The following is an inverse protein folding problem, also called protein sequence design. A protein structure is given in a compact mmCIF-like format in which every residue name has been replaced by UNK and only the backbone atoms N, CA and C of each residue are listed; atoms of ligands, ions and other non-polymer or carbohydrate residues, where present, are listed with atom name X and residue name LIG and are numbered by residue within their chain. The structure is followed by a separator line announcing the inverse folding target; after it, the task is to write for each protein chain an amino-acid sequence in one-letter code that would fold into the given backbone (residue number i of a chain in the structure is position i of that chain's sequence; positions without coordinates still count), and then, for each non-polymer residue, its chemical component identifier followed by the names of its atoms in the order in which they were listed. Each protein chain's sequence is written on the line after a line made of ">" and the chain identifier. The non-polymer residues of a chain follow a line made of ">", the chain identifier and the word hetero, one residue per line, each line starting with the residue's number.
data_IF_657442623562
#
_entry.id   IF_657442623562
#
_cell.length_a   1.000
_cell.length_b   1.000
_cell.length_c   1.000
_cell.angle_alpha   90.00
_cell.angle_beta   90.00
_cell.angle_gamma   90.00
#
_symmetry.space_group_name_H-M   'P 1'
#
loop_
_entity.id
_entity.type
_entity.pdbx_description
1 polymer ?
#
# COMPACT_ATOMS: atom_id res chain seq x y z
N UNK A 1 30.41 2.96 -0.66
CA UNK A 1 28.76 3.25 -0.65
C UNK A 1 28.25 2.21 -1.69
N UNK A 2 26.94 2.00 -0.99
CA UNK A 2 26.37 1.16 -2.53
C UNK A 2 24.87 1.64 -2.30
N UNK A 3 24.42 1.18 -3.35
CA UNK A 3 23.35 2.14 -4.54
C UNK A 3 22.48 1.13 -5.57
N UNK A 4 21.60 1.64 -6.60
CA UNK A 4 21.43 1.10 -7.26
C UNK A 4 20.73 2.97 -8.11
N UNK A 5 21.42 2.79 -9.21
CA UNK A 5 21.11 4.13 -10.24
C UNK A 5 20.05 3.83 -10.64
N UNK A 6 19.68 2.69 -11.16
CA UNK A 6 18.31 2.54 -11.56
C UNK A 6 17.31 2.77 -11.01
N UNK A 7 17.33 2.58 -9.46
CA UNK A 7 16.27 3.12 -8.33
C UNK A 7 16.33 4.57 -8.28
N UNK A 8 17.40 5.22 -8.35
CA UNK A 8 17.24 6.80 -8.35
C UNK A 8 16.00 7.28 -8.22
N UNK A 9 14.80 7.53 -7.64
CA UNK A 9 13.78 7.97 -8.23
C UNK A 9 13.36 9.23 -7.24
N UNK A 10 13.95 9.56 -6.56
CA UNK A 10 13.95 10.86 -5.71
C UNK A 10 14.80 12.15 -6.61
N UNK A 11 14.84 12.54 -7.20
CA UNK A 11 15.45 13.27 -8.57
C UNK A 11 15.04 14.67 -8.38
N UNK A 12 13.36 14.95 -7.61
CA UNK A 12 12.93 15.57 -7.24
C UNK A 12 13.41 16.43 -5.77
N UNK A 13 14.24 15.55 -4.84
CA UNK A 13 14.48 15.47 -3.55
C UNK A 13 16.44 15.50 -3.60
N UNK A 14 16.91 16.00 -4.99
CA UNK A 14 17.82 16.36 -4.91
C UNK A 14 18.97 14.60 -4.89
N UNK A 15 18.23 13.46 -5.28
CA UNK A 15 18.91 12.36 -5.51
C UNK A 15 19.75 12.41 -6.87
N UNK A 16 20.57 12.08 -7.06
CA UNK A 16 21.62 11.94 -8.55
C UNK A 16 22.11 10.58 -8.59
N UNK A 17 21.25 10.47 -9.97
CA UNK A 17 22.34 8.66 -10.35
C UNK A 17 23.26 9.44 -11.17
N UNK A 18 23.30 10.59 -11.88
CA UNK A 18 24.52 10.74 -12.53
C UNK A 18 25.68 10.93 -11.53
N UNK A 19 25.37 11.71 -10.61
CA UNK A 19 26.57 12.08 -9.34
C UNK A 19 27.01 10.67 -8.94
N UNK A 20 26.54 9.43 -8.41
CA UNK A 20 26.58 8.29 -7.87
C UNK A 20 27.50 7.53 -8.52
N UNK A 21 27.10 7.87 -9.98
CA UNK A 21 27.56 6.95 -11.25
C UNK A 21 29.34 7.63 -11.73
N UNK A 22 29.44 8.80 -10.97
CA UNK A 22 30.78 9.60 -11.01
C UNK A 22 31.51 9.38 -10.09
N UNK A 23 31.23 9.06 -8.99
CA UNK A 23 32.13 8.61 -7.71
C UNK A 23 33.03 8.22 -8.14
N UNK A 24 34.36 8.46 -7.09
CA UNK A 24 35.77 7.37 -7.36
C UNK A 24 35.39 6.73 -6.54
N UNK A 25 36.06 5.30 -6.79
CA UNK A 25 36.05 3.85 -5.97
C UNK A 25 37.41 3.15 -6.72
N UNK A 26 38.09 2.99 -5.32
CA UNK A 26 39.06 2.11 -5.56
C UNK A 26 39.01 0.46 -6.03
N UNK A 27 37.72 0.38 -5.57
CA UNK A 27 36.78 -0.93 -5.90
C UNK A 27 35.52 -1.03 -6.54
N UNK A 28 34.98 -1.53 -7.65
CA UNK A 28 33.56 -1.40 -8.14
C UNK A 28 32.90 -3.07 -8.37
N UNK A 29 32.11 -3.20 -7.82
CA UNK A 29 31.72 -4.76 -7.64
C UNK A 29 30.05 -4.50 -7.75
N UNK A 30 30.01 -5.06 -9.01
CA UNK A 30 28.14 -5.64 -9.37
C UNK A 30 27.69 -6.98 -9.21
N UNK A 31 26.41 -7.09 -8.32
CA UNK A 31 26.29 -7.69 -7.56
C UNK A 31 25.40 -8.68 -8.96
N UNK A 32 25.47 -9.69 -9.46
CA UNK A 32 24.99 -10.39 -10.30
C UNK A 32 23.72 -11.18 -10.82
N UNK A 33 22.99 -11.23 -9.30
CA UNK A 33 22.01 -11.69 -9.03
C UNK A 33 20.49 -11.09 -8.29
N UNK A 34 19.46 -10.94 -8.90
CA UNK A 34 18.03 -10.87 -7.64
C UNK A 34 17.68 -11.83 -6.99
N UNK A 35 17.46 -11.70 -5.80
CA UNK A 35 17.00 -13.31 -4.82
C UNK A 35 14.90 -12.58 -4.68
N UNK A 36 14.89 -11.53 -5.59
CA UNK A 36 13.35 -10.87 -5.33
C UNK A 36 12.91 -11.03 -6.86
N UNK A 37 13.27 -10.75 -7.84
CA UNK A 37 12.65 -10.85 -9.18
C UNK A 37 12.59 -11.80 -9.67
N UNK A 38 10.83 -12.42 -10.16
CA UNK A 38 11.16 -13.61 -10.96
C UNK A 38 11.39 -13.58 -12.41
N UNK A 39 11.62 -14.77 -13.21
CA UNK A 39 11.83 -14.87 -14.61
C UNK A 39 11.06 -13.60 -15.55
N UNK A 40 9.45 -13.71 -15.82
CA UNK A 40 8.87 -13.04 -15.88
C UNK A 40 8.63 -11.09 -16.19
N UNK A 41 8.64 -11.11 -14.68
CA UNK A 41 9.06 -9.56 -14.18
C UNK A 41 10.48 -9.25 -14.60
N UNK A 42 11.80 -10.11 -14.43
CA UNK A 42 12.66 -9.58 -15.07
C UNK A 42 12.96 -9.35 -16.40
N UNK A 43 12.22 -10.04 -17.34
CA UNK A 43 12.31 -9.45 -18.91
C UNK A 43 11.23 -8.35 -19.15
N UNK A 44 10.10 -8.01 -18.25
CA UNK A 44 9.77 -6.33 -18.23
C UNK A 44 10.92 -5.08 -17.82
N UNK A 45 11.26 -5.76 -16.40
CA UNK A 45 12.19 -4.59 -15.90
C UNK A 45 13.49 -4.60 -16.82
N UNK A 46 13.83 -5.78 -17.37
CA UNK A 46 14.81 -5.60 -18.69
C UNK A 46 14.77 -4.56 -20.12
N UNK A 47 13.24 -4.74 -20.24
CA UNK A 47 13.39 -3.79 -21.46
C UNK A 47 12.92 -2.20 -20.29
N UNK A 48 12.81 -2.08 -19.74
CA UNK A 48 12.78 -0.56 -19.10
C UNK A 48 13.92 -0.20 -18.83
N UNK A 49 14.59 -0.72 -17.93
CA UNK A 49 16.32 -0.26 -17.55
C UNK A 49 16.78 -0.40 -19.47
N UNK A 50 16.59 -0.95 -20.32
CA UNK A 50 17.26 -0.96 -21.08
C UNK A 50 17.18 0.47 -21.69
N UNK A 51 16.15 1.45 -21.93
CA UNK A 51 15.39 2.45 -22.15
C UNK A 51 16.20 3.86 -21.45
N UNK A 52 17.01 3.28 -20.26
CA UNK A 52 17.77 4.67 -19.76
C UNK A 52 18.76 4.83 -20.06
N UNK A 53 18.86 6.41 -20.75
CA UNK A 53 20.01 6.32 -21.64
C UNK A 53 21.93 6.87 -20.31
N UNK A 54 21.29 7.12 -19.06
CA UNK A 54 22.41 7.44 -18.20
C UNK A 54 22.74 6.54 -16.66
N UNK A 55 22.82 5.58 -17.28
CA UNK A 55 22.66 4.19 -16.04
C UNK A 55 24.59 3.63 -16.28
N UNK A 56 24.81 3.30 -15.39
CA UNK A 56 26.06 1.99 -15.21
C UNK A 56 25.22 1.05 -15.92
N UNK A 57 25.56 0.27 -17.06
CA UNK A 57 25.58 -0.61 -17.61
C UNK A 57 25.34 -1.57 -16.50
N UNK A 58 24.27 -2.79 -16.32
CA UNK A 58 24.85 -3.66 -14.92
C UNK A 58 23.73 -4.88 -15.56
N UNK A 59 24.63 -6.24 -15.91
CA UNK A 59 23.70 -7.55 -15.66
C UNK A 59 23.31 -8.28 -14.52
N UNK A 60 22.21 -8.26 -14.37
CA UNK A 60 21.27 -9.59 -13.37
C UNK A 60 20.66 -10.57 -13.59
N UNK A 61 20.74 -11.56 -12.96
CA UNK A 61 20.19 -12.69 -13.27
C UNK A 61 18.75 -12.34 -12.51
N UNK A 62 17.60 -13.22 -12.80
CA UNK A 62 16.24 -13.11 -12.22
C UNK A 62 16.94 -14.35 -11.38
N UNK A 63 15.40 -14.42 -9.84
CA UNK A 63 15.27 -15.08 -9.05
C UNK A 63 14.79 -16.30 -9.63
N UNK A 64 15.31 -17.73 -8.99
CA UNK A 64 14.87 -19.00 -9.78
C UNK A 64 13.53 -19.16 -9.93
N UNK A 65 12.85 -18.74 -10.21
CA UNK A 65 11.43 -18.50 -10.45
C UNK A 65 10.32 -17.79 -11.56
N UNK A 66 9.69 -18.53 -12.34
CA UNK A 66 9.04 -18.31 -13.42
C UNK A 66 8.22 -16.47 -13.07
N UNK A 67 7.57 -16.39 -12.00
CA UNK A 67 6.44 -15.88 -11.74
C UNK A 67 5.13 -15.98 -12.84
N UNK A 68 4.52 -14.86 -12.75
CA UNK A 68 3.39 -14.56 -13.96
C UNK A 68 3.84 -12.64 -14.12
N UNK A 69 3.12 -12.55 -15.26
CA UNK A 69 3.23 -11.19 -15.77
C UNK A 69 1.57 -11.48 -16.81
N UNK A 70 0.75 -10.18 -16.73
CA UNK A 70 -0.63 -10.49 -17.30
C UNK A 70 -0.79 -8.74 -17.67
N UNK A 71 -1.39 -8.61 -18.75
CA UNK A 71 -2.01 -7.48 -18.79
C UNK A 71 -3.41 -7.54 -18.71
N UNK A 72 -3.86 -6.66 -17.69
CA UNK A 72 -5.42 -6.34 -17.55
C UNK A 72 -6.29 -5.04 -17.93
N UNK A 73 -7.77 -4.86 -18.75
CA UNK A 73 -8.42 -4.10 -19.10
C UNK A 73 -8.92 -3.37 -17.89
N UNK A 74 -8.69 -3.77 -16.77
CA UNK A 74 -9.91 -3.41 -15.40
C UNK A 74 -9.35 -3.46 -14.55
N UNK A 75 -10.00 -3.13 -13.61
CA UNK A 75 -9.36 -3.49 -11.93
C UNK A 75 -10.85 -4.42 -11.75
N UNK A 76 -10.46 -5.94 -11.26
CA UNK A 76 -11.18 -7.03 -11.24
C UNK A 76 -10.88 -7.56 -9.84
N UNK A 77 -12.18 -7.94 -9.42
CA UNK A 77 -11.93 -9.06 -8.60
C UNK A 77 -10.58 -10.12 -8.23
N UNK A 78 -10.88 -10.86 -9.41
CA UNK A 78 -9.90 -11.81 -9.52
C UNK A 78 -8.46 -11.38 -9.10
N UNK A 79 -7.99 -10.14 -9.39
CA UNK A 79 -6.50 -9.76 -9.05
C UNK A 79 -6.38 -9.52 -7.54
N UNK A 80 -7.27 -10.21 -6.64
CA UNK A 80 -7.28 -9.62 -5.10
C UNK A 80 -7.54 -10.94 -4.52
N UNK A 81 -7.99 -12.51 -5.57
CA UNK A 81 -8.14 -13.82 -4.92
C UNK A 81 -6.61 -14.36 -4.59
N UNK A 82 -5.58 -13.77 -5.06
CA UNK A 82 -4.40 -14.51 -5.17
C UNK A 82 -3.40 -14.15 -3.44
N UNK A 83 -3.04 -15.53 -3.28
CA UNK A 83 -2.45 -15.58 -1.97
C UNK A 83 -1.45 -14.27 -1.85
N UNK A 84 -1.02 -14.02 -0.08
CA UNK A 84 0.05 -12.69 -0.25
C UNK A 84 -0.43 -11.98 0.44
N UNK A 85 0.60 -10.93 -0.01
CA UNK A 85 0.25 -9.13 -0.13
C UNK A 85 0.32 -8.70 -1.39
N UNK A 86 -0.73 -8.06 -1.63
CA UNK A 86 -0.78 -6.99 -3.03
C UNK A 86 -0.84 -5.72 -3.09
N UNK A 87 0.52 -5.05 -3.46
CA UNK A 87 0.44 -3.32 -4.13
C UNK A 87 -0.07 -3.13 -5.07
N UNK A 88 -0.93 -2.26 -5.17
CA UNK A 88 -1.50 -1.29 -6.40
C UNK A 88 -0.62 -0.42 -6.41
N UNK A 89 -0.09 0.00 -7.13
CA UNK A 89 0.93 1.17 -7.77
C UNK A 89 0.52 1.77 -8.38
N UNK A 90 0.52 3.13 -8.25
CA UNK A 90 0.03 4.74 -8.89
C UNK A 90 1.40 5.51 -8.90
N UNK A 91 1.65 6.24 -10.01
CA UNK A 91 2.89 7.43 -10.27
C UNK A 91 2.26 8.35 -9.79
N UNK A 92 1.07 8.78 -10.01
CA UNK A 92 0.38 10.22 -9.66
C UNK A 92 -1.12 10.47 -8.97
N UNK A 93 -0.48 11.29 -7.65
CA UNK A 93 -1.80 11.08 -6.45
C UNK A 93 -3.45 11.06 -6.72
N UNK A 94 -3.89 11.80 -8.10
CA UNK A 94 -5.37 11.52 -8.87
C UNK A 94 -5.78 10.19 -9.08
N UNK A 95 -4.54 9.38 -9.67
CA UNK A 95 -4.90 8.34 -10.27
C UNK A 95 -4.88 7.00 -8.54
N UNK A 96 -4.41 7.35 -7.31
CA UNK A 96 -4.23 6.86 -6.35
C UNK A 96 -5.74 6.94 -5.34
N UNK A 97 -6.86 8.25 -5.95
CA UNK A 97 -7.80 8.52 -5.31
C UNK A 97 -8.85 7.90 -6.26
N UNK A 98 -8.44 7.95 -7.70
CA UNK A 98 -9.22 6.81 -8.46
C UNK A 98 -9.62 5.23 -8.38
N UNK A 99 -8.43 4.85 -8.29
CA UNK A 99 -7.89 3.43 -7.82
C UNK A 99 -8.32 2.45 -6.39
N UNK A 100 -8.30 3.96 -5.53
CA UNK A 100 -9.30 3.82 -4.31
C UNK A 100 -10.70 3.44 -3.83
N UNK A 101 -11.26 4.54 -4.75
CA UNK A 101 -12.80 4.65 -5.29
C UNK A 101 -12.90 3.09 -5.70
N UNK A 102 -12.37 2.43 -6.54
CA UNK A 102 -12.65 1.55 -7.47
C UNK A 102 -12.25 0.13 -6.55
N UNK A 103 -11.54 0.44 -5.35
CA UNK A 103 -11.23 -1.00 -4.81
C UNK A 103 -12.66 -0.95 -3.71
N UNK A 104 -12.96 0.33 -3.29
CA UNK A 104 -13.95 0.42 -2.44
C UNK A 104 -15.66 -0.20 -3.01
N UNK A 105 -15.65 0.03 -4.74
CA UNK A 105 -16.54 -0.47 -5.12
C UNK A 105 -17.06 -1.71 -5.02
N UNK A 106 -15.58 -2.71 -5.55
CA UNK A 106 -15.33 -4.22 -5.55
C UNK A 106 -15.26 -4.83 -4.11
N UNK A 107 -15.29 -3.49 -3.18
CA UNK A 107 -14.74 -4.20 -1.57
C UNK A 107 -14.43 -4.94 -1.06
N UNK A 108 -12.68 -4.59 -1.61
CA UNK A 108 -11.70 -4.94 -1.42
C UNK A 108 -10.96 -4.06 -0.36
N UNK A 109 -11.34 -4.51 0.92
CA UNK A 109 -10.30 -4.49 2.09
C UNK A 109 -8.34 -3.84 1.68
N UNK A 110 -7.83 -2.88 1.35
CA UNK A 110 -6.87 -1.86 1.30
C UNK A 110 -6.63 -0.72 2.23
N UNK A 111 -5.34 -0.81 2.83
CA UNK A 111 -4.97 -0.13 3.06
C UNK A 111 -3.76 1.09 2.85
N UNK A 112 -3.09 2.52 2.75
CA UNK A 112 -2.57 3.42 2.15
C UNK A 112 -3.38 4.45 1.53
N UNK A 113 -3.25 5.01 0.13
CA UNK A 113 -3.63 6.23 -0.16
C UNK A 113 -5.44 6.46 0.01
N UNK A 114 -5.90 7.53 0.56
CA UNK A 114 -7.23 7.33 0.16
C UNK A 114 -8.32 6.59 1.29
N UNK A 115 -7.43 5.07 1.69
CA UNK A 115 -8.33 4.35 2.12
C UNK A 115 -8.70 5.00 3.50
N UNK A 116 -10.05 4.25 3.82
CA UNK A 116 -10.60 4.38 5.29
C UNK A 116 -9.89 3.94 6.51
N UNK A 117 -9.12 2.41 6.40
CA UNK A 117 -8.09 1.93 6.93
C UNK A 117 -7.24 2.39 7.28
N UNK A 118 -7.30 3.98 7.99
CA UNK A 118 -6.23 4.60 8.60
C UNK A 118 -5.93 3.34 9.78
N UNK A 119 -4.14 4.28 10.56
CA UNK A 119 -3.88 3.21 11.48
C UNK A 119 -4.44 3.38 12.51
N UNK A 120 -5.31 4.08 12.99
CA UNK A 120 -6.08 4.54 14.13
C UNK A 120 -7.69 4.12 13.84
N UNK A 121 -8.06 4.00 12.92
CA UNK A 121 -9.15 2.68 12.42
C UNK A 121 -8.96 1.43 13.02
N UNK A 122 -7.53 0.47 12.04
CA UNK A 122 -7.37 -0.40 12.22
C UNK A 122 -7.22 -0.59 13.94
N UNK A 123 -6.38 0.08 14.57
CA UNK A 123 -6.36 -0.03 15.86
C UNK A 123 -7.72 0.04 16.80
N UNK A 124 -8.39 0.76 16.63
CA UNK A 124 -9.71 0.65 17.01
C UNK A 124 -10.78 -0.16 16.70
N UNK A 125 -10.57 -0.79 15.42
CA UNK A 125 -11.03 -2.11 14.80
C UNK A 125 -10.58 -3.65 15.85
N UNK A 126 -9.00 -3.17 16.18
CA UNK A 126 -8.30 -4.62 16.87
C UNK A 126 -8.67 -4.01 18.12
N UNK A 127 -8.62 -3.31 18.93
CA UNK A 127 -9.54 -2.46 20.66
C UNK A 127 -10.90 -3.48 20.50
N UNK A 128 -11.63 -3.19 19.38
CA UNK A 128 -13.16 -4.03 19.66
C UNK A 128 -12.60 -5.42 19.14
N UNK A 129 -12.04 -6.01 18.49
CA UNK A 129 -11.52 -7.60 18.78
C UNK A 129 -11.50 -8.15 19.85
N UNK A 130 -10.68 -7.11 20.64
CA UNK A 130 -10.23 -7.40 22.12
C UNK A 130 -11.33 -7.73 23.31
N UNK A 131 -11.97 -6.63 23.17
CA UNK A 131 -13.32 -6.64 24.02
C UNK A 131 -14.21 -7.55 23.85
N UNK A 132 -15.04 -7.75 22.45
CA UNK A 132 -15.61 -8.56 21.76
C UNK A 132 -15.23 -10.22 22.83
N UNK A 133 -13.79 -10.62 22.72
CA UNK A 133 -13.04 -11.08 23.70
C UNK A 133 -12.70 -11.65 25.32
N UNK A 134 -13.89 -10.67 25.44
CA UNK A 134 -13.39 -10.06 27.06
C UNK A 134 -11.79 -9.47 27.86
N UNK A 135 -11.21 -9.09 26.83
CA UNK A 135 -9.60 -9.23 26.61
C UNK A 135 -9.62 -7.58 27.26
N UNK A 136 -9.23 -7.24 28.12
CA UNK A 136 -8.70 -5.77 28.66
C UNK A 136 -8.05 -4.79 27.27
N UNK A 137 -8.02 -3.55 27.45
CA UNK A 137 -7.68 -2.69 26.49
C UNK A 137 -6.46 -1.73 26.67
N UNK A 138 -5.90 -1.11 25.86
CA UNK A 138 -4.67 -0.14 26.94
C UNK A 138 -5.76 0.93 26.66
N UNK A 139 -4.99 2.46 27.43
CA UNK A 139 -5.92 3.48 28.01
C UNK A 139 -5.98 4.58 26.17
N UNK A 140 -4.91 4.04 25.30
CA UNK A 140 -5.08 4.50 23.80
C UNK A 140 -6.03 4.23 22.92
N UNK A 141 -5.83 2.60 23.18
CA UNK A 141 -7.01 2.21 22.68
C UNK A 141 -8.22 2.50 23.09
N UNK A 142 -8.51 2.40 24.30
CA UNK A 142 -9.82 2.78 24.82
C UNK A 142 -10.11 4.48 24.25
N UNK A 143 -9.44 5.32 24.18
CA UNK A 143 -9.61 6.57 23.42
C UNK A 143 -9.74 6.90 21.96
N UNK A 144 -9.04 5.30 21.42
CA UNK A 144 -9.54 5.10 19.86
C UNK A 144 -11.35 4.62 19.99
N UNK A 145 -11.52 4.19 20.65
CA UNK A 145 -12.99 3.27 20.89
C UNK A 145 -14.04 4.64 21.12
N UNK A 146 -13.70 5.21 22.26
CA UNK A 146 -15.04 6.14 22.64
C UNK A 146 -14.42 7.31 21.12
N UNK A 147 -13.89 7.70 20.67
CA UNK A 147 -13.82 8.31 19.54
C UNK A 147 -14.43 8.35 18.56
N UNK A 148 -14.30 6.96 17.96
CA UNK A 148 -15.37 6.10 16.73
C UNK A 148 -16.30 6.06 17.44
N UNK A 149 -16.96 5.78 18.21
CA UNK A 149 -18.16 5.08 19.21
C UNK A 149 -19.57 6.41 18.68
N UNK A 150 -20.71 5.69 18.61
CA UNK A 150 -21.54 6.43 18.46
C UNK A 150 -21.93 6.48 20.21
N UNK A 151 -23.00 8.27 20.76
CA UNK A 151 -22.85 7.92 21.79
C UNK A 151 -23.91 6.97 22.68
N UNK A 152 -24.67 6.21 21.81
CA UNK A 152 -25.53 5.93 22.22
C UNK A 152 -24.96 4.22 22.62
N UNK A 153 -24.08 4.41 22.45
CA UNK A 153 -23.31 3.08 22.67
C UNK A 153 -22.34 3.10 24.16
N UNK A 154 -22.10 3.97 24.92
CA UNK A 154 -21.06 4.67 25.74
C UNK A 154 -21.70 4.51 26.87
N UNK A 155 -20.87 4.23 27.92
CA UNK A 155 -21.39 4.98 29.49
C UNK A 155 -21.53 6.17 29.36
N UNK A 156 -22.60 6.86 30.58
CA UNK A 156 -22.98 7.83 30.08
C UNK A 156 -21.44 9.16 30.84
N UNK A 157 -21.76 9.62 30.32
CA UNK A 157 -21.02 11.05 30.52
C UNK A 157 -19.35 10.80 30.05
N UNK A 158 -19.05 9.49 29.33
CA UNK A 158 -17.74 9.31 28.70
C UNK A 158 -17.44 9.80 27.65
N UNK A 159 -16.61 10.70 27.30
CA UNK A 159 -16.14 11.72 26.22
C UNK A 159 -14.62 11.03 26.08
N UNK A 160 -14.40 11.82 25.35
CA UNK A 160 -12.35 11.53 24.53
C UNK A 160 -11.99 12.26 25.34
N UNK A 161 -10.12 11.68 25.95
CA UNK A 161 -10.00 12.01 26.93
C UNK A 161 -10.01 11.14 28.33
N UNK A 162 -11.55 10.62 28.98
CA UNK A 162 -11.67 10.11 29.98
C UNK A 162 -10.29 8.97 30.01
N UNK A 163 -9.51 8.53 29.42
CA UNK A 163 -8.55 7.64 30.21
C UNK A 163 -7.39 8.43 30.33
N UNK A 164 -7.18 9.87 29.84
CA UNK A 164 -5.78 10.62 29.35
C UNK A 164 -4.92 10.05 30.49
N UNK A 165 -5.13 10.35 31.89
CA UNK A 165 -4.31 10.34 33.17
C UNK A 165 -4.04 8.87 33.54
N UNK A 166 -4.64 8.22 33.10
CA UNK A 166 -4.36 6.78 33.80
C UNK A 166 -2.72 6.36 33.06
N UNK A 167 -1.91 6.24 33.53
CA UNK A 167 -0.43 5.80 33.28
C UNK A 167 -0.41 4.25 32.64
N UNK A 168 -0.63 3.45 33.15
CA UNK A 168 -1.08 1.75 32.45
C UNK A 168 -1.91 1.40 33.01
N UNK A 169 -3.17 1.44 32.94
CA UNK A 169 -4.36 0.77 33.02
C UNK A 169 -4.53 0.11 32.28
N UNK A 170 -5.03 -1.02 32.38
CA UNK A 170 -6.21 -1.92 31.18
C UNK A 170 -7.54 -1.37 31.18
N UNK A 171 -8.07 -1.24 30.52
CA UNK A 171 -9.65 -0.38 30.52
C UNK A 171 -10.15 -2.25 30.42
N UNK A 172 -11.48 -2.59 30.90
CA UNK A 172 -12.71 -3.39 30.47
C UNK A 172 -13.64 -3.12 29.40
N UNK A 173 -14.20 -3.39 29.14
CA UNK A 173 -15.35 -3.31 28.03
C UNK A 173 -16.60 -2.29 28.83
N UNK A 174 -16.70 -3.22 30.08
CA UNK A 174 -18.09 -1.74 31.22
C UNK A 174 -17.08 -0.93 31.36
N UNK A 175 -16.15 -0.18 31.35
CA UNK A 175 -15.65 0.84 31.53
C UNK A 175 -16.06 1.69 30.17
N UNK A 176 -16.42 1.58 29.08
CA UNK A 176 -16.65 1.88 27.53
C UNK A 176 -17.77 1.64 27.27
N UNK A 177 -18.42 0.81 27.20
CA UNK A 177 -19.79 0.49 26.29
C UNK A 177 -21.06 -0.14 27.23
N UNK A 178 -22.16 0.28 27.28
CA UNK A 178 -23.55 -0.15 27.74
C UNK A 178 -23.92 -1.41 27.84
N UNK A 179 -23.31 -1.97 26.76
CA UNK A 179 -23.39 -3.79 26.43
C UNK A 179 -22.17 -4.55 26.14
N UNK A 180 -22.26 -5.88 26.39
CA UNK A 180 -21.13 -6.28 25.90
C UNK A 180 -21.23 -6.06 24.30
N UNK A 181 -20.15 -5.87 23.38
CA UNK A 181 -19.73 -5.76 22.04
C UNK A 181 -19.75 -6.72 21.35
N UNK A 182 -20.86 -7.10 20.36
CA UNK A 182 -20.42 -8.37 19.18
C UNK A 182 -19.72 -8.01 18.38
N UNK A 183 -19.15 -9.24 17.34
CA UNK A 183 -18.34 -9.13 16.44
C UNK A 183 -19.13 -7.84 15.38
N UNK A 184 -20.57 -8.42 15.74
CA UNK A 184 -21.86 -7.68 14.56
C UNK A 184 -22.39 -6.47 14.68
N UNK A 185 -21.49 -5.90 16.05
CA UNK A 185 -22.22 -4.61 16.30
C UNK A 185 -20.55 -3.75 15.78
N UNK A 186 -19.52 -4.23 15.25
CA UNK A 186 -18.30 -3.48 15.27
C UNK A 186 -18.64 -2.01 15.02
N UNK A 187 -18.96 -2.07 13.62
CA UNK A 187 -19.59 -0.72 12.84
C UNK A 187 -20.95 0.15 12.82
N UNK A 188 -21.61 -0.73 13.95
CA UNK A 188 -22.70 0.21 14.22
C UNK A 188 -22.57 0.57 15.73
N UNK A 189 -21.55 0.28 16.40
CA UNK A 189 -20.91 1.14 17.47
C UNK A 189 -19.72 1.90 17.03
N UNK A 190 -19.39 1.66 16.28
CA UNK A 190 -17.81 2.57 15.89
C UNK A 190 -18.87 3.53 14.90
N UNK A 191 -19.68 4.05 14.68
CA UNK A 191 -20.52 4.90 14.03
C UNK A 191 -19.87 6.21 13.35
N UNK A 192 -18.73 6.75 14.10
CA UNK A 192 -17.27 7.60 13.65
C UNK A 192 -16.57 7.27 12.41
N UNK A 193 -16.20 6.24 12.26
CA UNK A 193 -15.29 5.72 11.25
C UNK A 193 -15.53 5.83 10.45
N UNK A 194 -14.42 6.38 9.22
CA UNK A 194 -14.61 6.93 7.61
C UNK A 194 -15.14 5.45 6.77
N UNK A 195 -16.13 5.60 6.17
CA UNK A 195 -15.96 4.51 5.15
C UNK A 195 -17.46 3.46 5.34
N UNK A 196 -17.92 3.92 6.96
CA UNK A 196 -18.55 2.91 7.72
C UNK A 196 -19.60 1.45 6.86
N UNK A 197 -20.18 1.78 5.81
CA UNK A 197 -20.62 0.93 4.79
C UNK A 197 -19.71 0.32 4.05
N UNK A 198 -18.66 0.86 3.71
CA UNK A 198 -17.79 -0.08 3.36
C UNK A 198 -17.26 -1.38 3.53
N UNK A 199 -16.70 -0.83 4.99
CA UNK A 199 -16.13 -1.34 5.83
C UNK A 199 -16.76 -2.28 6.47
N UNK A 200 -18.57 -2.52 6.65
CA UNK A 200 -19.18 -3.01 7.37
C UNK A 200 -19.38 -4.07 6.18
N UNK A 201 -19.67 -4.00 4.98
CA UNK A 201 -19.56 -4.85 4.14
C UNK A 201 -18.50 -5.83 3.32
N UNK A 202 -17.30 -5.38 3.72
CA UNK A 202 -15.74 -5.92 4.10
C UNK A 202 -15.33 -7.24 5.27
N UNK A 203 -15.91 -6.34 6.25
CA UNK A 203 -16.63 -7.42 7.23
C UNK A 203 -17.14 -8.53 7.45
N UNK A 204 -18.58 -8.64 6.71
CA UNK A 204 -18.94 -9.39 5.91
C UNK A 204 -18.91 -10.60 5.27
N UNK A 205 -17.63 -9.82 4.28
CA UNK A 205 -17.86 -10.98 3.43
C UNK A 205 -16.43 -11.52 3.92
N UNK A 206 -15.11 -10.90 4.62
CA UNK A 206 -13.48 -11.38 4.63
C UNK A 206 -13.68 -11.46 6.18
N UNK A 207 -14.42 -10.78 7.55
CA UNK A 207 -14.37 -10.69 8.65
C UNK A 207 -13.31 -9.62 9.40
N UNK A 208 -13.62 -9.36 10.80
CA UNK A 208 -12.84 -8.18 11.34
C UNK A 208 -11.04 -8.26 11.01
N UNK A 209 -10.61 -9.61 11.22
CA UNK A 209 -9.21 -10.02 11.12
C UNK A 209 -8.49 -9.41 9.68
N UNK A 210 -9.07 -9.01 8.63
CA UNK A 210 -8.64 -8.28 7.28
C UNK A 210 -8.70 -7.11 7.16
N UNK A 211 -9.44 -6.37 8.02
CA UNK A 211 -9.68 -4.78 8.14
C UNK A 211 -8.40 -4.32 9.22
N UNK A 212 -7.80 -5.41 10.34
CA UNK A 212 -6.93 -5.07 11.08
C UNK A 212 -5.81 -4.99 10.21
N UNK A 213 -5.53 -6.04 9.73
CA UNK A 213 -4.32 -6.09 8.03
C UNK A 213 -4.94 -6.44 7.12
N UNK A 214 -5.38 -5.24 6.18
CA UNK A 214 -5.04 -5.39 4.57
C UNK A 214 -3.92 -6.51 3.87
N UNK A 215 -4.27 -7.01 3.31
CA UNK A 215 -3.08 -7.68 2.05
C UNK A 215 -3.16 -6.73 1.01
N UNK A 216 -3.98 -5.82 1.12
CA UNK A 216 -4.00 -4.77 -0.23
C UNK A 216 -3.07 -3.36 0.42
N UNK A 217 -2.12 -2.96 -0.50
CA UNK A 217 -1.79 -1.50 -0.13
C UNK A 217 -1.64 -0.96 -1.32
N UNK A 218 -2.32 0.28 -1.61
CA UNK A 218 -2.92 1.35 -2.68
C UNK A 218 -1.23 1.97 -2.35
N UNK A 219 -0.26 2.40 -3.03
CA UNK A 219 0.79 3.08 -2.58
C UNK A 219 1.25 3.69 -3.90
N UNK A 220 1.45 5.42 -3.87
CA UNK A 220 2.50 5.83 -4.72
C UNK A 220 3.91 4.92 -4.93
N UNK A 221 4.06 4.65 -5.99
CA UNK A 221 5.25 4.08 -6.67
C UNK A 221 6.72 4.30 -6.21
N UNK A 222 6.58 5.95 -5.20
CA UNK A 222 7.68 6.52 -4.64
C UNK A 222 8.11 5.64 -3.00
N UNK A 223 6.53 5.97 -2.81
CA UNK A 223 6.48 4.67 -1.54
C UNK A 223 6.52 3.65 -1.30
N UNK A 224 6.36 2.91 -2.31
CA UNK A 224 6.75 1.41 -2.44
C UNK A 224 8.67 0.98 -2.33
N UNK A 225 9.02 2.40 -2.33
CA UNK A 225 10.40 2.01 -2.46
C UNK A 225 11.57 1.43 -1.67
N UNK A 226 12.16 0.64 -1.27
CA UNK A 226 12.74 -0.29 -0.75
C UNK A 226 11.76 -1.42 -0.16
N UNK A 227 10.59 -1.36 -0.57
CA UNK A 227 9.37 -2.60 0.00
C UNK A 227 9.21 -3.69 -1.01
N UNK A 228 8.49 -4.40 -0.85
CA UNK A 228 7.94 -5.61 -2.17
C UNK A 228 6.63 -6.36 -1.37
N UNK A 229 6.03 -7.16 -2.13
CA UNK A 229 5.03 -7.71 -2.20
C UNK A 229 4.69 -8.79 -3.03
N UNK A 230 3.95 -9.68 -2.91
CA UNK A 230 3.48 -10.92 -3.28
C UNK A 230 3.48 -10.58 -4.93
N UNK A 231 2.23 -9.90 -4.88
CA UNK A 231 1.53 -9.12 -6.47
C UNK A 231 2.29 -8.08 -6.20
N UNK A 232 1.80 -7.17 -7.26
CA UNK A 232 1.66 -5.88 -8.03
C UNK A 232 0.71 -5.92 -9.22
N UNK A 233 -0.06 -4.81 -8.64
CA UNK A 233 -1.21 -4.16 -10.06
C UNK A 233 -0.59 -2.82 -10.46
N UNK A 234 0.04 -2.94 -11.52
CA UNK A 234 0.75 -1.33 -11.58
C UNK A 234 -0.74 -0.88 -12.69
N UNK A 235 -0.42 0.29 -12.68
CA UNK A 235 -1.26 1.56 -12.86
C UNK A 235 0.06 2.44 -13.80
N UNK A 236 -0.46 2.52 -14.99
CA UNK A 236 0.44 3.68 -15.97
C UNK A 236 0.13 4.32 -16.54
N UNK A 237 -0.64 5.19 -16.47
CA UNK A 237 -1.71 6.07 -16.08
C UNK A 237 -0.97 7.68 -16.07
N UNK A 238 -0.32 8.52 -16.62
CA UNK A 238 0.22 9.79 -16.38
C UNK A 238 -0.51 10.85 -15.93
N UNK A 239 -0.42 12.16 -14.80
CA UNK A 239 -0.84 13.48 -15.17
C UNK A 239 -0.45 14.00 -16.57
N UNK A 240 -0.91 14.69 -16.48
CA UNK A 240 -0.48 15.75 -17.76
C UNK A 240 1.08 16.40 -17.64
N UNK A 241 1.42 16.92 -16.48
CA UNK A 241 2.87 17.36 -16.33
C UNK A 241 3.96 16.24 -16.48
N UNK A 242 3.31 14.84 -15.66
CA UNK A 242 4.20 13.71 -15.73
C UNK A 242 4.64 13.24 -16.64
N UNK A 243 3.28 13.10 -17.94
CA UNK A 243 3.47 12.91 -18.78
C UNK A 243 4.09 13.60 -19.56
N UNK A 244 4.31 15.26 -19.89
CA UNK A 244 4.90 16.26 -20.68
C UNK A 244 6.17 16.01 -19.90
N UNK A 245 6.60 15.99 -18.94
CA UNK A 245 8.19 15.39 -18.30
C UNK A 245 8.94 14.30 -18.75
N UNK A 246 8.21 13.17 -19.12
CA UNK A 246 8.53 11.42 -19.77
C UNK A 246 8.95 12.00 -20.96
N UNK A 247 8.19 12.97 -21.91
CA UNK A 247 8.79 13.11 -23.31
C UNK A 247 10.25 14.02 -23.04
N UNK A 248 10.27 14.40 -22.43
CA UNK A 248 11.13 15.48 -22.55
C UNK A 248 12.86 14.91 -21.96
N UNK A 249 12.14 14.00 -20.28
CA UNK A 249 13.41 13.55 -19.67
C UNK A 249 12.74 12.73 -19.20
N UNK A 250 12.72 11.19 -20.01
CA UNK A 250 12.56 9.65 -19.88
C UNK A 250 12.95 9.42 -18.92
N UNK A 251 14.40 9.46 -18.74
CA UNK A 251 14.79 8.28 -17.74
C UNK A 251 14.30 8.40 -15.92
N UNK A 252 13.99 9.31 -16.00
CA UNK A 252 13.25 9.55 -14.14
C UNK A 252 12.19 8.79 -14.62
N UNK A 253 11.31 8.72 -14.95
CA UNK A 253 9.91 8.03 -15.50
C UNK A 253 10.10 6.18 -15.77
N UNK A 254 11.44 6.15 -16.54
CA UNK A 254 12.19 4.64 -16.68
C UNK A 254 12.51 3.99 -15.38
N UNK A 255 13.28 5.14 -14.30
CA UNK A 255 13.67 4.44 -13.43
C UNK A 255 12.61 4.12 -12.50
N UNK A 256 11.48 4.89 -12.36
CA UNK A 256 10.33 5.01 -11.50
C UNK A 256 9.49 3.84 -11.87
N UNK A 257 9.48 3.46 -13.13
CA UNK A 257 8.67 2.15 -13.70
C UNK A 257 9.26 0.91 -13.21
N UNK A 258 10.74 0.96 -13.29
CA UNK A 258 11.63 0.02 -13.12
C UNK A 258 11.56 -0.57 -11.79
N UNK A 259 11.43 0.68 -10.61
CA UNK A 259 11.09 0.52 -9.31
C UNK A 259 9.87 -0.34 -9.04
N UNK A 260 8.68 0.23 -9.89
CA UNK A 260 7.42 -0.55 -9.52
C UNK A 260 7.24 -1.88 -9.85
N UNK A 261 7.67 -2.62 -11.07
CA UNK A 261 8.11 -3.51 -12.07
C UNK A 261 8.68 -4.55 -10.88
N UNK A 262 9.52 -4.10 -10.19
CA UNK A 262 10.68 -4.62 -9.60
C UNK A 262 10.10 -5.20 -7.94
N UNK A 263 8.80 -4.59 -7.63
CA UNK A 263 8.38 -4.93 -6.27
C UNK A 263 7.72 -6.18 -5.87
N UNK A 264 7.67 -6.70 -7.44
CA UNK A 264 6.98 -7.96 -7.20
C UNK A 264 8.02 -9.04 -7.41
N UNK A 265 7.14 -10.08 -6.12
CA UNK A 265 7.96 -11.53 -6.06
C UNK A 265 7.87 -12.32 -6.81
N UNK A 266 5.78 -12.65 -6.91
CA UNK A 266 5.31 -13.82 -7.74
C UNK A 266 4.99 -13.18 -8.96
N UNK A 267 3.99 -12.13 -9.07
CA UNK A 267 2.74 -11.68 -9.82
C UNK A 267 3.27 -10.13 -10.07
N UNK A 268 3.38 -10.14 -11.17
CA UNK A 268 2.88 -8.39 -11.64
C UNK A 268 1.94 -8.58 -13.17
N UNK A 269 0.95 -7.82 -12.31
CA UNK A 269 -0.33 -7.48 -13.02
C UNK A 269 -0.30 -5.62 -13.47
N UNK A 270 -0.22 -5.74 -15.01
CA UNK A 270 -0.45 -4.65 -15.82
C UNK A 270 -1.41 -3.90 -16.25
N UNK A 271 -2.13 -2.82 -15.73
CA UNK A 271 -3.66 -2.02 -15.76
C UNK A 271 -2.70 -1.75 -17.04
N UNK A 272 -3.70 -1.45 -18.41
CA UNK A 272 -3.98 -1.37 -19.58
C UNK A 272 -4.83 0.62 -19.63
N UNK A 273 -3.66 1.36 -20.12
CA UNK A 273 -4.26 2.34 -20.13
C UNK A 273 -5.55 2.68 -20.66
N UNK A 274 -6.28 3.68 -20.30
CA UNK A 274 -7.66 4.32 -20.79
C UNK A 274 -7.47 5.81 -21.62
N UNK A 275 -6.43 6.36 -20.67
CA UNK A 275 -5.83 7.60 -21.40
C UNK A 275 -5.19 7.33 -22.48
N UNK A 276 -4.76 8.27 -23.01
CA UNK A 276 -3.31 8.33 -24.27
C UNK A 276 -1.70 8.72 -23.35
N UNK A 277 -2.24 9.37 -22.14
CA UNK A 277 -1.32 9.86 -21.16
C UNK A 277 -0.89 8.43 -20.47
N UNK A 278 -0.12 7.78 -21.31
CA UNK A 278 0.89 6.62 -19.80
C UNK A 278 1.89 6.51 -20.26
N UNK A 279 2.84 5.66 -19.19
CA UNK A 279 3.70 4.95 -19.48
C UNK A 279 3.81 4.07 -20.99
N UNK A 280 4.59 3.70 -21.78
CA UNK A 280 4.86 2.81 -22.43
C UNK A 280 5.68 1.84 -22.16
N UNK A 281 5.54 0.55 -21.76
CA UNK A 281 6.43 -0.43 -21.02
C UNK A 281 7.06 -1.50 -21.78
#
# INVERSE_FOLDING_TARGET
>A
VAGDDDQAIFSWAGASAWAFNRLAANDVRVLPRSYRVPRATHRVAQRIVGRIAERRRKEFQPRDAEGEFCLVNYLGEDLFQQKGSTYVLFRNYHRGIYLAQQLEELNVPFAGTASPLTDDVRAAIYAWTKLVRDEAVTTTQAQLLVRFSSPDWLQPNLREGAFSRRTEASVRREEIFLRAPLVDDCFRALAGVPGGAYLLHCQKRYGLGILIKPRVELLSIHQSKGREATNVVLDLELARRTYDHALRAPDDEHRVFYVAVTRARERLAVLQPTDVRAYEL
#
